data_IF_953296774982
#
_entry.id   IF_953296774982
#
_cell.length_a   1.000
_cell.length_b   1.000
_cell.length_c   1.000
_cell.angle_alpha   90.00
_cell.angle_beta   90.00
_cell.angle_gamma   90.00
#
_symmetry.space_group_name_H-M   'P 1'
#
loop_
_entity.id
_entity.type
_entity.pdbx_description
1 polymer ?
#
# COMPACT_ATOMS: atom_id res chain seq x y z
N UNK A 1 56.65 -9.77 -8.65
CA UNK A 1 55.36 -10.24 -7.98
C UNK A 1 54.34 -9.63 -8.26
N UNK A 2 53.75 -10.06 -8.98
CA UNK A 2 52.39 -9.55 -9.71
C UNK A 2 51.27 -9.63 -8.06
N UNK A 3 50.58 -8.69 -8.09
CA UNK A 3 49.82 -8.30 -6.96
C UNK A 3 48.94 -8.85 -7.96
N UNK A 4 48.28 -10.15 -7.24
CA UNK A 4 46.84 -9.95 -7.94
C UNK A 4 45.64 -9.50 -6.83
N UNK A 5 44.71 -8.79 -7.20
CA UNK A 5 44.05 -8.20 -6.15
C UNK A 5 43.10 -9.86 -5.76
N UNK A 6 43.11 -9.67 -4.22
CA UNK A 6 42.51 -10.05 -3.85
C UNK A 6 40.77 -10.24 -4.35
N UNK A 7 40.30 -11.03 -4.62
CA UNK A 7 38.64 -11.17 -5.05
C UNK A 7 38.28 -11.44 -3.85
N UNK A 8 37.73 -10.37 -2.75
CA UNK A 8 37.20 -10.03 -1.77
C UNK A 8 36.15 -10.70 -2.07
N UNK A 9 35.91 -12.49 -1.65
CA UNK A 9 35.38 -13.36 -1.44
C UNK A 9 33.71 -12.95 -2.20
N UNK A 10 32.92 -12.65 -3.04
CA UNK A 10 31.69 -12.10 -3.56
C UNK A 10 30.72 -12.48 -2.57
N UNK A 11 30.39 -11.27 -1.90
CA UNK A 11 29.52 -11.14 -0.73
C UNK A 11 27.83 -12.22 -1.40
N UNK A 12 27.75 -13.12 -0.79
CA UNK A 12 26.59 -13.65 -1.94
C UNK A 12 25.17 -13.25 -0.99
N UNK A 13 24.74 -12.61 -2.21
CA UNK A 13 23.36 -11.86 -1.98
C UNK A 13 22.24 -13.29 -1.94
N UNK A 14 21.05 -12.71 -1.40
CA UNK A 14 19.82 -14.02 -1.45
C UNK A 14 19.65 -13.76 -3.23
N UNK A 15 18.52 -14.72 -3.31
CA UNK A 15 17.83 -14.26 -4.34
C UNK A 15 16.64 -13.50 -4.52
N UNK A 16 16.25 -13.22 -6.06
CA UNK A 16 15.77 -12.17 -6.25
C UNK A 16 13.43 -12.34 -5.51
N UNK A 17 13.38 -12.05 -4.35
CA UNK A 17 11.83 -12.07 -3.69
C UNK A 17 11.23 -12.05 -5.32
N UNK A 18 9.69 -12.52 -5.22
CA UNK A 18 8.74 -12.79 -5.86
C UNK A 18 7.89 -11.52 -5.81
N UNK A 19 7.43 -10.88 -7.31
CA UNK A 19 6.52 -9.29 -6.80
C UNK A 19 5.29 -9.46 -5.55
N UNK A 20 5.22 -8.77 -4.79
CA UNK A 20 4.75 -9.15 -3.97
C UNK A 20 3.15 -8.85 -4.24
N UNK A 21 2.08 -9.14 -3.31
CA UNK A 21 0.79 -8.73 -3.40
C UNK A 21 0.35 -7.74 -2.74
N UNK A 22 -0.09 -6.66 -3.84
CA UNK A 22 -0.25 -5.12 -3.15
C UNK A 22 -2.23 -4.97 -3.40
N UNK A 23 -2.86 -4.92 -2.55
CA UNK A 23 -3.99 -4.56 -2.29
C UNK A 23 -4.38 -3.01 -1.87
N UNK A 24 -5.03 -2.58 -2.70
CA UNK A 24 -5.66 -1.12 -2.40
C UNK A 24 -6.91 -1.43 -0.89
N UNK A 25 -6.56 -0.91 -0.20
CA UNK A 25 -7.69 -1.08 0.89
C UNK A 25 -8.84 -0.11 1.20
N UNK A 26 -8.04 1.02 1.28
CA UNK A 26 -8.61 2.21 1.55
C UNK A 26 -8.34 3.45 0.56
N UNK A 27 -8.75 4.73 0.55
CA UNK A 27 -8.20 5.97 -0.10
C UNK A 27 -6.75 6.22 0.58
N UNK A 28 -6.26 5.60 1.65
CA UNK A 28 -4.80 6.17 2.10
C UNK A 28 -4.20 5.15 2.76
N UNK A 29 -5.19 3.30 2.47
CA UNK A 29 -4.01 2.19 2.97
C UNK A 29 -4.00 1.27 1.93
N UNK A 30 -2.91 0.70 2.24
CA UNK A 30 -2.70 -0.31 1.51
C UNK A 30 -1.62 -1.65 1.66
N UNK A 31 -3.04 -3.06 1.58
CA UNK A 31 -2.38 -4.17 2.30
C UNK A 31 -1.11 -4.43 1.01
N UNK A 32 0.20 -4.82 1.68
CA UNK A 32 1.31 -5.53 0.82
C UNK A 32 1.88 -6.74 1.57
N UNK A 33 1.42 -7.96 1.27
CA UNK A 33 1.90 -9.59 0.94
C UNK A 33 3.04 -10.29 -0.07
N UNK A 34 3.93 -10.94 0.30
CA UNK A 34 4.73 -11.62 0.05
C UNK A 34 5.35 -12.80 0.56
N UNK A 35 5.79 -14.12 -0.26
CA UNK A 35 6.38 -14.99 0.08
C UNK A 35 7.72 -15.07 0.99
N UNK A 36 8.24 -15.91 2.08
CA UNK A 36 9.30 -15.84 2.56
C UNK A 36 10.26 -15.86 0.74
N UNK A 37 11.01 -15.64 1.49
CA UNK A 37 12.18 -15.93 0.22
C UNK A 37 12.79 -17.28 1.12
N UNK A 38 12.95 -18.49 0.07
CA UNK A 38 14.05 -19.95 1.24
C UNK A 38 15.32 -19.80 -0.27
N UNK A 39 16.55 -18.85 0.03
CA UNK A 39 17.38 -19.01 -0.27
C UNK A 39 18.44 -20.09 0.16
N UNK A 40 18.21 -21.28 -0.51
CA UNK A 40 19.39 -22.26 0.30
C UNK A 40 20.89 -22.39 0.28
N UNK A 41 20.91 -20.74 0.34
CA UNK A 41 22.88 -20.58 -0.12
C UNK A 41 22.72 -18.95 1.07
N UNK A 42 21.84 -18.52 1.18
CA UNK A 42 21.51 -16.95 2.58
C UNK A 42 21.08 -17.30 3.25
N UNK A 43 20.79 -17.18 4.21
CA UNK A 43 19.67 -16.78 5.32
C UNK A 43 19.17 -15.65 5.55
N UNK A 44 18.10 -15.38 5.33
CA UNK A 44 17.63 -13.69 5.20
C UNK A 44 17.41 -13.55 7.14
N UNK A 45 18.00 -12.26 6.59
CA UNK A 45 17.87 -11.30 8.32
C UNK A 45 16.55 -10.23 8.25
N UNK A 46 16.33 -9.76 7.04
CA UNK A 46 15.39 -8.86 6.94
C UNK A 46 14.80 -8.50 5.25
N UNK A 47 13.33 -8.24 5.12
CA UNK A 47 13.31 -7.70 3.73
C UNK A 47 13.37 -5.76 4.21
N UNK A 48 13.29 -5.45 3.04
CA UNK A 48 13.05 -3.98 2.85
C UNK A 48 12.37 -3.66 1.21
N UNK A 49 11.21 -2.80 1.91
CA UNK A 49 9.88 -2.51 1.30
C UNK A 49 10.02 -1.41 0.91
N UNK A 50 10.25 -1.01 -0.45
CA UNK A 50 10.14 0.88 -0.81
C UNK A 50 8.80 0.86 -1.56
N UNK A 51 8.38 1.88 -1.36
CA UNK A 51 6.91 2.77 -1.92
C UNK A 51 7.57 3.69 -2.47
N UNK A 52 7.46 4.05 -4.19
CA UNK A 52 8.32 4.62 -4.72
C UNK A 52 9.75 4.51 -4.77
N UNK A 53 10.15 5.31 -4.22
CA UNK A 53 11.32 5.98 -3.83
C UNK A 53 12.13 5.54 -1.69
N UNK A 54 10.99 6.02 -1.52
CA UNK A 54 11.56 6.04 0.17
C UNK A 54 11.23 4.56 1.04
N UNK A 55 12.21 3.98 1.90
CA UNK A 55 12.04 3.15 2.59
C UNK A 55 10.67 2.87 3.85
N UNK A 56 9.89 2.14 3.33
CA UNK A 56 8.45 2.23 4.04
C UNK A 56 8.80 0.94 5.02
N UNK A 57 9.61 -0.20 4.67
CA UNK A 57 9.40 -0.87 5.82
C UNK A 57 10.76 -1.74 5.73
N UNK A 58 11.04 -1.96 7.16
CA UNK A 58 12.41 -2.87 7.23
C UNK A 58 12.13 -4.10 8.15
N UNK A 59 12.13 -5.51 8.34
CA UNK A 59 11.59 -6.57 8.80
C UNK A 59 11.69 -8.05 8.26
N UNK A 60 11.44 -8.48 8.85
CA UNK A 60 11.30 -10.44 8.55
C UNK A 60 9.96 -10.86 8.16
N UNK A 61 8.97 -9.71 8.08
CA UNK A 61 7.59 -10.38 8.17
C UNK A 61 6.94 -10.22 7.02
N UNK A 62 6.14 -10.88 6.39
CA UNK A 62 5.60 -11.14 5.41
C UNK A 62 4.38 -10.71 4.98
N UNK A 63 4.41 -9.67 5.51
CA UNK A 63 2.94 -8.65 5.11
C UNK A 63 3.28 -7.07 5.95
N UNK A 64 2.94 -6.19 5.20
CA UNK A 64 2.66 -4.90 5.72
C UNK A 64 1.85 -4.04 5.17
N UNK A 65 1.26 -3.40 5.93
CA UNK A 65 0.04 -2.35 5.68
C UNK A 65 0.29 -1.14 5.89
N UNK A 66 1.04 -0.35 4.67
CA UNK A 66 0.98 0.94 4.24
C UNK A 66 -0.25 1.78 4.40
N UNK A 67 -0.13 3.16 5.51
CA UNK A 67 -0.98 4.04 5.75
C UNK A 67 -0.32 5.67 5.31
N UNK A 68 -1.57 6.25 5.17
CA UNK A 68 -1.29 7.88 5.47
C UNK A 68 -1.02 7.92 3.92
N UNK A 69 -0.92 7.11 2.51
CA UNK A 69 -1.12 7.35 1.55
C UNK A 69 -1.74 8.50 0.95
N UNK A 70 -1.71 8.76 -0.09
CA UNK A 70 -2.39 10.04 -0.76
C UNK A 70 -3.56 9.29 -1.66
N UNK A 71 -5.06 9.73 -1.63
CA UNK A 71 -5.99 9.27 -1.97
C UNK A 71 -6.01 9.54 -4.04
N UNK A 72 -6.17 8.23 -4.33
CA UNK A 72 -6.55 8.49 -6.37
C UNK A 72 -5.36 8.04 -6.89
N UNK A 73 -4.30 7.80 -5.88
CA UNK A 73 -2.65 8.05 -6.29
C UNK A 73 -2.17 6.76 -6.91
N UNK A 74 -0.98 6.48 -7.80
CA UNK A 74 -0.51 5.49 -8.40
C UNK A 74 1.08 5.58 -7.40
N UNK A 75 1.00 4.49 -6.86
CA UNK A 75 2.44 4.31 -6.32
C UNK A 75 2.98 2.80 -6.91
N UNK A 76 4.44 2.84 -6.76
CA UNK A 76 4.90 1.90 -7.14
C UNK A 76 5.68 1.09 -6.04
N UNK A 77 5.64 -0.15 -5.97
CA UNK A 77 5.78 -1.28 -4.50
C UNK A 77 7.05 -1.80 -5.06
N UNK A 78 8.44 -1.61 -4.57
CA UNK A 78 9.38 -2.89 -4.83
C UNK A 78 9.72 -3.61 -3.65
N UNK A 79 10.19 -4.91 -3.55
CA UNK A 79 10.86 -5.54 -2.53
C UNK A 79 12.17 -6.09 -2.60
N UNK A 80 12.96 -6.02 -1.27
CA UNK A 80 14.04 -6.91 -1.89
C UNK A 80 14.37 -8.05 -0.48
N UNK A 81 15.35 -8.73 -0.26
CA UNK A 81 15.64 -9.76 0.75
C UNK A 81 17.16 -9.35 1.10
N UNK A 82 17.52 -9.20 2.14
CA UNK A 82 18.85 -8.85 2.81
C UNK A 82 19.37 -9.80 3.94
N UNK A 83 20.47 -10.25 3.44
CA UNK A 83 21.05 -11.42 4.66
C UNK A 83 21.53 -10.66 5.48
N UNK A 84 22.19 -11.76 6.77
CA UNK A 84 23.23 -10.81 8.07
C UNK A 84 24.00 -10.55 7.57
N UNK A 85 25.13 -10.40 6.07
CA UNK A 85 26.54 -10.09 5.86
C UNK A 85 25.75 -8.34 5.03
N UNK A 86 27.18 -7.66 6.02
CA UNK A 86 26.93 -6.60 5.36
C UNK A 86 26.63 -6.44 3.58
N UNK A 87 25.88 -5.52 3.14
CA UNK A 87 25.41 -5.43 1.42
C UNK A 87 25.17 -7.16 0.92
N UNK A 88 24.77 -8.04 1.51
CA UNK A 88 24.38 -8.76 1.25
C UNK A 88 23.05 -8.94 0.44
N UNK A 89 22.31 -7.84 -0.24
CA UNK A 89 20.96 -7.62 -0.61
C UNK A 89 20.89 -8.04 -1.65
N UNK A 90 19.93 -8.41 -2.12
CA UNK A 90 19.01 -9.10 -3.72
C UNK A 90 18.96 -7.75 -4.08
N UNK A 91 18.95 -8.00 -5.79
CA UNK A 91 18.17 -7.57 -6.63
C UNK A 91 17.36 -6.67 -5.97
N UNK A 92 15.87 -5.62 -5.78
CA UNK A 92 14.53 -5.69 -5.92
C UNK A 92 13.63 -6.34 -6.79
N UNK A 93 12.20 -6.62 -6.97
CA UNK A 93 11.40 -7.31 -7.41
C UNK A 93 10.97 -6.16 -8.56
N UNK A 94 10.99 -6.99 -9.25
CA UNK A 94 9.42 -6.18 -10.46
C UNK A 94 8.80 -4.93 -9.75
N UNK A 95 8.66 -3.97 -10.21
CA UNK A 95 7.43 -3.32 -9.51
C UNK A 95 6.64 -3.43 -9.59
N UNK A 96 5.71 -3.62 -8.74
CA UNK A 96 4.14 -3.69 -8.45
C UNK A 96 3.54 -2.22 -8.57
N UNK A 97 2.29 -2.08 -9.52
CA UNK A 97 1.77 -1.02 -9.21
C UNK A 97 0.50 -1.06 -8.69
N UNK A 98 -0.07 0.03 -7.65
CA UNK A 98 -1.23 -0.75 -7.28
C UNK A 98 -1.69 1.61 -7.04
N UNK A 99 -3.05 1.41 -7.09
CA UNK A 99 -3.91 2.89 -7.11
C UNK A 99 -4.19 2.93 -5.37
N UNK A 100 -4.38 4.08 -5.23
CA UNK A 100 -5.77 4.31 -4.31
C UNK A 100 -6.62 4.33 -4.40
N UNK A 101 -7.73 3.77 -3.45
CA UNK A 101 -8.82 4.21 -3.74
C UNK A 101 -9.38 5.53 -3.52
N UNK A 102 -10.44 5.96 -3.99
CA UNK A 102 -10.87 7.87 -4.35
C UNK A 102 -11.08 7.88 -2.86
N UNK A 103 -11.09 8.61 -1.77
CA UNK A 103 -11.53 9.32 -0.91
C UNK A 103 -13.20 9.77 -1.00
N UNK A 104 -13.93 8.82 -0.13
CA UNK A 104 -15.25 8.79 -0.27
C UNK A 104 -15.40 10.02 1.08
N UNK A 105 -15.25 10.87 1.37
CA UNK A 105 -15.57 11.92 2.01
C UNK A 105 -17.11 12.03 2.32
N UNK A 106 -17.41 11.57 1.20
CA UNK A 106 -19.06 12.83 0.82
C UNK A 106 -20.01 11.60 0.33
N UNK A 107 -19.81 10.10 0.35
CA UNK A 107 -21.10 9.39 0.56
C UNK A 107 -22.05 8.90 1.35
N UNK A 108 -21.48 9.86 3.05
CA UNK A 108 -22.35 9.44 3.59
C UNK A 108 -23.04 10.57 3.81
N UNK A 109 -24.61 11.03 2.70
CA UNK A 109 -24.80 11.26 3.18
C UNK A 109 -26.21 10.61 3.55
N UNK A 110 -26.00 10.04 5.09
CA UNK A 110 -27.51 9.32 5.73
C UNK A 110 -28.09 10.24 5.26
N UNK A 111 -29.00 10.14 4.03
CA UNK A 111 -29.85 10.40 3.60
C UNK A 111 -30.79 9.23 3.24
N UNK A 112 -30.97 8.45 4.35
CA UNK A 112 -31.82 6.57 4.63
C UNK A 112 -33.24 7.26 4.71
N UNK A 113 -33.71 7.49 3.29
CA UNK A 113 -34.69 7.85 3.43
C UNK A 113 -35.77 6.44 3.82
N UNK A 114 -36.20 6.08 4.77
CA UNK A 114 -37.17 5.45 4.97
C UNK A 114 -37.65 5.40 6.23
N UNK A 115 -38.76 5.87 7.09
CA UNK A 115 -39.93 6.36 6.66
C UNK A 115 -40.99 7.20 7.71
N UNK A 116 -40.90 8.18 8.07
CA UNK A 116 -41.93 8.79 9.10
C UNK A 116 -43.36 8.26 8.76
N UNK A 117 -43.92 6.95 9.02
CA UNK A 117 -45.24 6.81 9.21
C UNK A 117 -45.70 6.81 10.86
N UNK A 118 -45.92 7.72 11.88
CA UNK A 118 -46.45 7.55 13.02
C UNK A 118 -46.01 8.92 13.48
N UNK A 119 -47.22 9.96 13.34
CA UNK A 119 -48.78 9.89 13.33
C UNK A 119 -49.10 11.26 13.00
N UNK A 120 -50.45 11.22 12.43
CA UNK A 120 -51.40 12.25 12.01
C UNK A 120 -51.15 13.23 12.87
N UNK A 121 -50.79 14.52 13.05
CA UNK A 121 -51.04 15.78 13.64
C UNK A 121 -50.55 16.67 12.59
N UNK A 122 -51.87 17.13 11.92
CA UNK A 122 -51.95 18.94 10.73
C UNK A 122 -51.77 19.54 11.48
N UNK A 123 -50.86 20.38 11.17
CA UNK A 123 -50.97 22.13 10.75
C UNK A 123 -49.64 22.86 9.98
N UNK A 124 -50.45 22.91 9.07
CA UNK A 124 -49.82 24.45 8.81
C UNK A 124 -48.30 25.46 8.78
N UNK A 125 -47.73 25.36 8.05
CA UNK A 125 -47.69 26.50 7.07
C UNK A 125 -46.10 26.53 6.19
N UNK A 126 -47.12 26.79 4.80
CA UNK A 126 -46.22 27.66 3.50
C UNK A 126 -45.39 28.17 3.27
N UNK A 127 -45.16 27.11 1.46
CA UNK A 127 -44.05 27.57 0.68
C UNK A 127 -44.01 29.18 0.44
N UNK A 128 -42.96 29.76 0.58
CA UNK A 128 -43.10 30.92 -0.06
C UNK A 128 -41.52 31.32 -0.88
N UNK A 129 -41.38 30.36 -2.17
CA UNK A 129 -40.70 30.64 -3.59
C UNK A 129 -41.04 29.60 -4.46
N UNK A 130 -41.95 30.68 -5.64
CA UNK A 130 -42.22 29.58 -6.39
C UNK A 130 -42.81 31.03 -7.23
N UNK A 131 -43.12 32.56 -7.16
CA UNK A 131 -43.41 33.32 -8.07
C UNK A 131 -42.78 33.47 -9.18
N UNK A 132 -42.97 33.06 -10.24
CA UNK A 132 -42.26 33.19 -11.58
C UNK A 132 -43.38 32.92 -13.03
N UNK A 133 -43.88 34.27 -13.24
CA UNK A 133 -44.63 35.05 -14.31
C UNK A 133 -43.78 34.30 -15.79
N UNK A 134 -44.21 34.54 -16.97
CA UNK A 134 -45.13 35.24 -17.47
C UNK A 134 -46.06 34.54 -18.43
#
# INVERSE_FOLDING_TARGET
MTYQPFAIEGVRSPERPVVPNVTALSSTEVRITWCRVNSNKVEIDHYELFIDTELEYSGIDVMYMAKRLKPWTWYEVKLRACGFSPGSCSPFTRPALVKTLRDSKCCNNVLSIRSVIASITTLMFLDPCAIGSP
#
